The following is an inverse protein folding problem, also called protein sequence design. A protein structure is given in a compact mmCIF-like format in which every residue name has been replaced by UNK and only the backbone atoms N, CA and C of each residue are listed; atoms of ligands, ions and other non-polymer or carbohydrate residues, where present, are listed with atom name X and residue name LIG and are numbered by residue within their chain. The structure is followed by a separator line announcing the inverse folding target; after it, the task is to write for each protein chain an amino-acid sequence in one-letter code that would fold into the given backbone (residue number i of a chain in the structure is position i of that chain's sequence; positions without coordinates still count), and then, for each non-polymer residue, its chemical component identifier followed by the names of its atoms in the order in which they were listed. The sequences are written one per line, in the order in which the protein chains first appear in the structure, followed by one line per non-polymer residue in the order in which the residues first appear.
data_IF_453807055812
#
_entry.id   IF_453807055812
#
_cell.length_a   1.000
_cell.length_b   1.000
_cell.length_c   1.000
_cell.angle_alpha   90.00
_cell.angle_beta   90.00
_cell.angle_gamma   90.00
#
_symmetry.space_group_name_H-M   'P 1'
#
loop_
_entity.id
_entity.type
_entity.pdbx_description
1 polymer ?
#
# COMPACT_ATOMS: atom_id res chain seq x y z
N UNK A 1 13.63 1.67 -6.04
CA UNK A 1 12.69 1.39 -5.44
C UNK A 1 11.60 1.57 -5.61
N UNK A 2 10.29 1.35 -5.47
CA UNK A 2 9.10 1.63 -6.48
C UNK A 2 8.31 2.92 -5.52
N UNK A 3 7.76 3.66 -5.59
CA UNK A 3 7.10 4.69 -4.59
C UNK A 3 5.68 4.42 -5.04
N UNK A 4 4.66 4.23 -4.14
CA UNK A 4 3.17 4.51 -4.18
C UNK A 4 2.58 5.51 -3.26
N UNK A 5 1.20 5.89 -3.40
CA UNK A 5 0.22 6.74 -2.88
C UNK A 5 -0.81 6.60 -2.97
N UNK A 6 -1.90 6.12 -1.76
CA UNK A 6 -3.26 6.50 -1.80
C UNK A 6 -3.98 6.90 -1.29
N UNK A 7 -5.55 6.87 -1.48
CA UNK A 7 -6.27 7.56 -0.54
C UNK A 7 -7.19 7.12 -0.50
N UNK A 8 -8.51 6.36 0.39
CA UNK A 8 -9.69 5.98 -0.09
C UNK A 8 -10.28 7.47 1.29
N UNK A 9 -11.99 7.40 0.18
CA UNK A 9 -12.27 8.11 1.45
C UNK A 9 -13.74 7.92 1.14
N UNK A 10 -14.90 8.23 1.56
CA UNK A 10 -16.31 8.42 1.52
C UNK A 10 -16.33 9.71 0.72
N UNK A 11 -16.03 11.17 0.91
CA UNK A 11 -16.11 11.78 0.23
C UNK A 11 -14.68 11.80 -1.65
N UNK A 12 -15.62 12.47 -1.93
CA UNK A 12 -14.84 12.98 -3.51
C UNK A 12 -13.15 13.35 -3.29
N UNK A 13 -12.13 12.76 -3.83
CA UNK A 13 -10.48 13.46 -3.97
C UNK A 13 -10.69 14.23 -4.74
N UNK A 14 -9.84 14.97 -4.39
CA UNK A 14 -9.44 15.76 -4.87
C UNK A 14 -8.04 15.26 -5.91
N UNK A 15 -7.87 15.26 -7.07
CA UNK A 15 -7.14 14.84 -7.95
C UNK A 15 -5.54 15.65 -7.91
N UNK A 16 -6.06 16.48 -8.25
CA UNK A 16 -5.34 17.27 -8.29
C UNK A 16 -4.26 17.59 -6.67
N UNK A 17 -4.43 17.29 -6.13
CA UNK A 17 -4.28 17.20 -4.64
C UNK A 17 -3.22 16.27 -4.43
N UNK A 18 -3.52 15.09 -4.96
CA UNK A 18 -2.92 13.35 -4.91
C UNK A 18 -1.56 13.81 -6.01
N UNK A 19 -1.94 14.23 -7.05
CA UNK A 19 -1.15 14.41 -8.00
C UNK A 19 0.00 15.07 -7.46
N UNK A 20 -0.37 16.18 -6.80
CA UNK A 20 1.29 17.11 -6.18
C UNK A 20 1.43 16.69 -5.30
N UNK A 21 1.33 15.54 -4.22
CA UNK A 21 1.86 15.28 -3.29
C UNK A 21 2.64 13.79 -3.91
N UNK A 22 2.38 13.68 -5.12
CA UNK A 22 3.07 12.22 -5.71
C UNK A 22 4.50 12.82 -5.85
N UNK A 23 4.63 14.34 -6.77
CA UNK A 23 6.00 14.99 -7.15
C UNK A 23 6.98 14.25 -5.42
N UNK A 24 6.45 14.14 -4.04
CA UNK A 24 7.59 13.41 -3.27
C UNK A 24 8.29 11.80 -3.45
N UNK A 25 7.89 11.45 -4.37
CA UNK A 25 8.08 10.19 -4.68
C UNK A 25 8.25 9.86 -6.11
N UNK A 26 7.90 10.38 -7.19
CA UNK A 26 7.95 10.22 -8.61
C UNK A 26 9.51 10.00 -8.69
N UNK A 27 10.58 10.04 -7.78
CA UNK A 27 12.16 9.84 -8.24
C UNK A 27 12.75 8.82 -8.01
N UNK A 28 11.42 7.46 -6.98
CA UNK A 28 11.48 6.57 -6.47
C UNK A 28 11.35 5.38 -7.71
N UNK A 29 10.48 5.81 -8.66
CA UNK A 29 10.37 4.58 -9.73
C UNK A 29 10.08 5.61 -11.17
N UNK A 30 11.21 5.96 -11.90
CA UNK A 30 11.36 6.57 -13.04
C UNK A 30 10.74 6.00 -14.23
N UNK A 31 10.71 4.78 -14.21
CA UNK A 31 10.26 4.02 -15.99
C UNK A 31 9.06 3.92 -15.59
N UNK A 32 7.83 4.23 -15.22
CA UNK A 32 6.26 4.56 -15.57
C UNK A 32 6.02 4.87 -14.19
N UNK A 33 4.88 5.29 -14.70
CA UNK A 33 3.82 6.28 -13.84
C UNK A 33 2.16 5.88 -13.98
N UNK A 34 1.72 5.32 -12.93
CA UNK A 34 0.39 5.27 -13.35
C UNK A 34 -0.72 5.64 -12.22
N UNK A 35 -2.03 6.02 -12.73
CA UNK A 35 -2.41 7.01 -11.41
C UNK A 35 -3.79 6.14 -11.96
N UNK A 36 -4.47 5.79 -11.02
CA UNK A 36 -5.83 5.01 -10.67
C UNK A 36 -6.55 5.90 -9.82
N UNK A 37 -8.46 6.53 -10.10
CA UNK A 37 -9.06 7.30 -9.83
C UNK A 37 -10.30 6.71 -10.22
N UNK A 38 -11.08 6.44 -8.82
CA UNK A 38 -12.38 5.36 -9.29
C UNK A 38 -13.18 6.10 -8.09
N UNK A 39 -14.60 5.14 -8.25
CA UNK A 39 -15.44 4.65 -7.22
C UNK A 39 -15.79 3.36 -7.30
N UNK A 40 -16.27 3.15 -5.99
CA UNK A 40 -17.07 1.92 -5.71
C UNK A 40 -18.30 2.05 -4.36
N UNK A 41 -19.47 1.72 -5.32
CA UNK A 41 -21.01 2.60 -4.40
C UNK A 41 -20.62 3.70 -3.83
N UNK A 42 -20.05 4.17 -1.92
CA UNK A 42 -19.76 5.24 -1.76
C UNK A 42 -18.29 5.39 -1.48
N UNK A 43 -17.84 4.58 -1.90
CA UNK A 43 -16.04 4.80 -1.30
C UNK A 43 -15.33 5.28 -2.77
N UNK A 44 -14.72 6.28 -2.97
CA UNK A 44 -13.69 6.74 -3.73
C UNK A 44 -12.29 6.47 -3.46
N UNK A 45 -11.65 6.15 -4.64
CA UNK A 45 -9.86 5.64 -4.06
C UNK A 45 -9.31 6.29 -5.25
N UNK A 46 -7.93 7.01 -5.03
CA UNK A 46 -7.58 7.53 -5.78
C UNK A 46 -5.97 6.43 -5.54
N UNK A 47 -5.23 6.45 -6.51
CA UNK A 47 -3.50 5.41 -6.18
C UNK A 47 -3.03 5.61 -7.48
N UNK A 48 -1.92 6.08 -6.65
CA UNK A 48 -0.55 6.70 -7.87
C UNK A 48 0.66 5.97 -7.42
N UNK A 49 1.27 5.22 -8.48
CA UNK A 49 2.19 4.58 -8.50
C UNK A 49 2.97 4.40 -9.64
N UNK A 50 4.87 4.75 -8.97
CA UNK A 50 5.77 4.92 -9.86
C UNK A 50 6.93 4.03 -9.24
N UNK A 51 6.95 3.16 -10.70
CA UNK A 51 7.64 1.87 -10.78
C UNK A 51 8.63 2.06 -11.34
N UNK A 52 9.92 1.66 -10.67
CA UNK A 52 11.31 1.05 -10.97
C UNK A 52 11.19 -0.65 -11.09
N UNK A 53 11.26 -0.66 -12.33
CA UNK A 53 10.77 -2.03 -12.96
C UNK A 53 12.61 -2.96 -13.21
N UNK A 54 12.45 -4.01 -11.94
CA UNK A 54 14.06 -4.82 -11.94
C UNK A 54 13.30 -6.69 -12.51
N UNK A 55 11.53 -6.56 -11.79
CA UNK A 55 11.51 -7.96 -12.43
C UNK A 55 10.37 -7.96 -13.49
N UNK A 56 9.96 -8.04 -14.32
CA UNK A 56 9.33 -8.24 -15.23
C UNK A 56 8.65 -7.21 -16.01
N UNK A 57 9.70 -6.32 -17.19
CA UNK A 57 9.87 -5.09 -18.21
C UNK A 57 8.57 -4.68 -18.46
N UNK A 58 7.79 -5.67 -18.45
CA UNK A 58 6.25 -5.18 -19.72
C UNK A 58 5.40 -4.28 -18.25
N UNK A 59 4.41 -3.79 -19.49
CA UNK A 59 3.45 -3.01 -18.58
C UNK A 59 2.37 -3.72 -18.35
N UNK A 60 2.43 -5.38 -18.34
CA UNK A 60 1.86 -6.07 -17.86
C UNK A 60 1.51 -5.99 -16.32
N UNK A 61 2.55 -5.71 -15.75
CA UNK A 61 3.11 -5.89 -14.32
C UNK A 61 3.36 -4.04 -13.84
N UNK A 62 2.68 -3.52 -14.70
CA UNK A 62 2.67 -2.01 -14.10
C UNK A 62 1.01 -1.75 -13.14
N UNK A 63 1.71 -1.22 -12.26
CA UNK A 63 0.85 -0.98 -10.89
C UNK A 63 0.01 0.51 -10.99
N UNK A 64 -0.95 0.88 -10.20
CA UNK A 64 -1.54 -0.36 -9.20
C UNK A 64 -2.33 -1.60 -10.45
N UNK A 65 -2.12 -2.82 -9.74
CA UNK A 65 -2.58 -3.86 -10.61
C UNK A 65 -3.78 -4.33 -10.24
N UNK A 66 -4.87 -4.72 -10.92
CA UNK A 66 -6.06 -5.03 -10.78
C UNK A 66 -5.92 -6.73 -10.99
N UNK A 67 -6.71 -7.72 -10.05
CA UNK A 67 -6.74 -9.05 -10.73
C UNK A 67 -7.82 -9.03 -12.11
N UNK A 68 -8.30 -10.42 -12.34
CA UNK A 68 -8.93 -10.49 -14.02
C UNK A 68 -10.07 -10.15 -13.58
N UNK A 69 -10.82 -10.62 -12.37
CA UNK A 69 -11.92 -10.07 -12.23
C UNK A 69 -12.16 -8.42 -12.01
N UNK A 70 -11.14 -8.13 -11.77
CA UNK A 70 -11.55 -6.45 -11.49
C UNK A 70 -11.61 -6.11 -10.22
N UNK A 71 -11.79 -6.97 -9.36
CA UNK A 71 -12.22 -6.79 -7.82
C UNK A 71 -11.57 -6.57 -6.79
N UNK A 72 -9.94 -6.88 -7.07
CA UNK A 72 -9.01 -6.57 -6.20
C UNK A 72 -7.86 -5.92 -6.83
N UNK A 73 -7.24 -4.85 -6.16
CA UNK A 73 -6.44 -3.74 -6.70
C UNK A 73 -4.83 -4.19 -5.36
N UNK A 74 -3.77 -4.23 -5.69
CA UNK A 74 -2.62 -4.14 -5.14
C UNK A 74 -1.55 -2.72 -5.45
N UNK A 75 -0.87 -2.66 -4.48
CA UNK A 75 0.13 -1.68 -4.80
C UNK A 75 0.98 -2.21 -3.52
N UNK A 76 2.60 -2.64 -4.35
CA UNK A 76 3.89 -3.09 -3.90
C UNK A 76 4.90 -2.69 -4.06
N UNK A 77 5.50 -2.32 -3.32
CA UNK A 77 6.69 -2.08 -2.93
C UNK A 77 7.65 -2.99 -2.45
N UNK A 78 8.31 -3.33 -3.04
CA UNK A 78 9.50 -4.85 -2.51
C UNK A 78 9.67 -5.90 -3.37
N UNK A 79 10.17 -7.12 -3.21
CA UNK A 79 10.46 -8.14 -4.02
C UNK A 79 10.16 -9.35 -3.40
N UNK A 80 9.78 -10.24 -3.33
CA UNK A 80 9.15 -11.54 -2.76
C UNK A 80 10.18 -12.62 -3.91
N UNK A 81 10.96 -13.32 -2.55
CA UNK A 81 12.08 -14.03 -3.37
C UNK A 81 11.74 -15.30 -3.65
N UNK A 82 10.79 -16.07 -3.45
CA UNK A 82 9.96 -17.34 -3.53
C UNK A 82 8.93 -17.45 -4.38
N UNK A 83 8.28 -15.81 -5.17
CA UNK A 83 7.60 -15.64 -5.62
C UNK A 83 7.21 -16.85 -7.33
N UNK A 84 8.26 -17.06 -7.88
CA UNK A 84 8.04 -18.81 -8.87
C UNK A 84 7.59 -20.01 -7.77
N UNK A 85 7.88 -20.06 -6.95
CA UNK A 85 7.19 -21.35 -5.31
C UNK A 85 5.91 -21.11 -5.77
N UNK A 86 5.65 -20.03 -5.09
CA UNK A 86 3.99 -19.30 -4.81
C UNK A 86 3.44 -19.60 -6.12
N UNK A 87 3.94 -19.32 -7.23
CA UNK A 87 3.27 -18.70 -8.19
C UNK A 87 3.21 -20.22 -9.07
N UNK A 88 3.62 -21.27 -8.73
CA UNK A 88 3.72 -22.77 -8.94
C UNK A 88 2.33 -23.14 -8.33
N UNK A 89 2.71 -23.37 -6.75
CA UNK A 89 1.71 -22.95 -5.74
C UNK A 89 0.37 -22.53 -5.88
N UNK A 90 -0.08 -21.41 -6.65
CA UNK A 90 -1.11 -21.01 -6.79
C UNK A 90 -2.01 -21.86 -8.47
N UNK A 91 -1.61 -21.63 -9.34
CA UNK A 91 -1.55 -22.29 -10.97
C UNK A 91 -1.67 -23.93 -10.43
N UNK A 92 -1.27 -24.28 -9.46
CA UNK A 92 -1.68 -25.82 -9.29
C UNK A 92 -3.29 -26.34 -8.67
N UNK A 93 -3.48 -24.61 -8.01
CA UNK A 93 -5.11 -24.33 -7.86
C UNK A 93 -6.32 -24.13 -8.48
N UNK A 94 -5.84 -23.90 -9.82
CA UNK A 94 -6.39 -22.84 -10.90
C UNK A 94 -6.67 -21.64 -11.20
N UNK A 95 -5.19 -20.99 -9.86
CA UNK A 95 -4.87 -19.60 -10.36
C UNK A 95 -4.77 -18.98 -11.86
N UNK A 96 -5.00 -18.42 -12.74
CA UNK A 96 -4.82 -17.78 -13.68
C UNK A 96 -3.68 -16.51 -13.98
N UNK A 97 -2.50 -16.50 -14.45
CA UNK A 97 -1.41 -15.10 -14.64
C UNK A 97 -1.84 -14.64 -15.86
N UNK A 98 -1.76 -13.66 -15.86
CA UNK A 98 -1.15 -12.59 -17.18
C UNK A 98 0.05 -12.41 -17.28
N UNK A 99 1.17 -12.11 -16.39
CA UNK A 99 2.52 -11.98 -16.49
C UNK A 99 3.26 -13.15 -16.31
N UNK A 100 4.56 -13.48 -17.09
CA UNK A 100 5.46 -14.34 -16.80
C UNK A 100 6.06 -14.66 -15.45
N UNK A 101 6.45 -13.35 -15.00
CA UNK A 101 7.75 -13.02 -13.67
C UNK A 101 6.86 -12.12 -12.35
N UNK A 102 6.27 -11.26 -12.64
CA UNK A 102 5.38 -10.50 -12.28
C UNK A 102 5.67 -11.35 -10.85
N UNK A 103 5.95 -10.69 -9.49
CA UNK A 103 5.65 -11.20 -7.95
C UNK A 103 4.90 -10.56 -7.55
N UNK A 104 4.68 -8.88 -8.12
CA UNK A 104 3.51 -8.55 -7.75
C UNK A 104 2.20 -9.20 -8.01
N UNK A 105 2.07 -9.63 -9.36
CA UNK A 105 0.65 -10.57 -9.60
C UNK A 105 0.65 -11.85 -8.70
N UNK A 106 1.46 -12.30 -8.12
CA UNK A 106 1.82 -13.48 -7.29
C UNK A 106 0.98 -12.85 -5.65
N UNK A 107 1.69 -11.96 -5.17
CA UNK A 107 1.06 -11.02 -4.09
C UNK A 107 -0.55 -11.19 -4.56
N UNK A 108 -1.15 -9.86 -5.62
CA UNK A 108 -2.21 -10.12 -5.50
C UNK A 108 -3.42 -11.34 -5.92
N UNK A 109 -2.86 -12.40 -6.34
CA UNK A 109 -3.94 -13.69 -6.50
C UNK A 109 -3.51 -14.27 -5.09
N UNK A 110 -2.43 -14.14 -4.32
CA UNK A 110 -2.28 -14.89 -2.85
C UNK A 110 -3.30 -14.20 -1.90
N UNK A 111 -3.07 -12.81 -2.10
CA UNK A 111 -3.76 -12.50 -0.82
C UNK A 111 -5.63 -12.34 -1.39
N UNK A 112 -5.72 -12.58 -2.47
CA UNK A 112 -7.05 -12.75 -3.43
C UNK A 112 -7.67 -14.30 -2.53
N UNK A 113 -6.63 -15.26 -3.09
CA UNK A 113 -7.22 -16.58 -2.49
C UNK A 113 -6.94 -16.96 -1.02
N UNK A 114 -6.22 -16.52 -0.33
CA UNK A 114 -5.61 -17.16 0.68
C UNK A 114 -5.66 -15.79 1.83
N UNK A 115 -6.12 -15.00 1.75
CA UNK A 115 -6.14 -13.46 2.49
C UNK A 115 -4.59 -13.17 3.26
N UNK A 116 -4.92 -13.34 4.61
CA UNK A 116 -3.35 -12.82 5.60
C UNK A 116 -3.09 -13.98 5.58
N UNK A 117 -3.62 -15.07 5.32
CA UNK A 117 -2.56 -16.40 5.65
C UNK A 117 -1.71 -16.13 4.84
N UNK A 118 -1.73 -15.97 3.48
CA UNK A 118 -0.73 -16.02 2.59
C UNK A 118 0.35 -15.02 2.66
N UNK A 119 0.52 -14.03 3.71
CA UNK A 119 1.68 -13.31 3.94
C UNK A 119 2.65 -14.64 5.15
N UNK A 120 2.16 -14.89 5.35
CA UNK A 120 3.01 -15.90 6.16
C UNK A 120 3.73 -17.00 5.45
N UNK A 121 3.57 -17.34 4.11
CA UNK A 121 4.55 -17.73 2.81
C UNK A 121 5.12 -16.78 2.08
N UNK A 122 5.13 -15.66 2.52
CA UNK A 122 6.14 -14.42 1.90
C UNK A 122 6.96 -14.61 2.48
N UNK A 123 8.27 -14.40 1.50
CA UNK A 123 10.11 -14.18 1.69
C UNK A 123 10.36 -13.39 0.73
N UNK A 124 10.96 -12.10 1.65
CA UNK A 124 10.72 -10.76 1.02
C UNK A 124 11.12 -10.19 1.57
N UNK A 125 11.29 -8.56 1.04
CA UNK A 125 11.39 -7.58 1.76
C UNK A 125 9.81 -6.76 0.76
N UNK A 126 9.12 -6.17 1.65
CA UNK A 126 8.12 -5.57 1.17
C UNK A 126 7.07 -4.42 1.78
N UNK A 127 6.32 -3.41 1.16
CA UNK A 127 5.26 -3.04 1.41
C UNK A 127 4.22 -2.88 0.99
N UNK A 128 2.75 -3.49 1.20
CA UNK A 128 1.64 -4.13 0.73
C UNK A 128 0.48 -3.22 0.96
N UNK A 129 -0.34 -2.79 0.01
CA UNK A 129 -1.44 -2.09 0.07
C UNK A 129 -2.69 -2.99 -0.76
N UNK A 130 -3.29 -3.86 -0.41
CA UNK A 130 -4.08 -4.76 -0.66
C UNK A 130 -5.94 -4.24 -0.66
N UNK A 131 -6.52 -3.61 -1.60
CA UNK A 131 -8.01 -3.43 -1.60
C UNK A 131 -8.79 -4.10 -2.13
N UNK A 132 -9.60 -4.70 -1.67
CA UNK A 132 -10.60 -5.60 -1.94
C UNK A 132 -12.00 -4.53 -1.65
N UNK A 133 -12.16 -4.73 -3.38
CA UNK A 133 -13.61 -4.11 -3.16
C UNK A 133 -14.58 -4.57 -3.11
N UNK A 134 -14.93 -5.93 -3.43
CA UNK A 134 -16.02 -6.61 -3.00
C UNK A 134 -16.23 -6.28 -1.18
N UNK A 135 -15.28 -6.85 -0.66
CA UNK A 135 -15.46 -6.59 1.35
C UNK A 135 -15.39 -5.65 1.41
N UNK A 136 -14.79 -4.58 0.35
CA UNK A 136 -14.62 -3.29 0.64
C UNK A 136 -13.72 -2.87 1.91
N UNK A 137 -12.47 -3.85 2.08
CA UNK A 137 -11.14 -3.77 2.83
C UNK A 137 -10.02 -3.61 2.18
N UNK A 138 -9.37 -2.59 3.06
CA UNK A 138 -7.97 -2.06 2.43
C UNK A 138 -7.15 -2.67 3.73
N UNK A 139 -6.14 -3.78 3.08
CA UNK A 139 -5.56 -4.83 4.15
C UNK A 139 -3.81 -3.85 3.99
N UNK A 140 -2.99 -3.06 4.46
CA UNK A 140 -1.64 -2.72 4.39
C UNK A 140 -0.93 -3.73 5.47
N UNK A 141 0.07 -4.07 4.50
CA UNK A 141 1.02 -5.22 5.66
C UNK A 141 2.43 -4.92 4.91
N UNK A 142 3.38 -5.03 5.97
CA UNK A 142 4.75 -4.52 6.16
C UNK A 142 5.68 -5.79 6.67
N UNK A 143 7.16 -6.59 5.81
CA UNK A 143 7.33 -7.06 5.72
C UNK A 143 8.27 -7.31 7.69
N UNK A 144 8.34 -8.40 7.92
CA UNK A 144 9.32 -9.22 9.13
C UNK A 144 9.69 -8.31 9.50
N UNK A 145 10.82 -7.50 9.11
CA UNK A 145 11.94 -6.73 9.19
C UNK A 145 11.61 -5.06 9.35
N UNK A 146 11.12 -4.77 8.69
CA UNK A 146 10.12 -3.97 8.22
C UNK A 146 11.35 -2.44 7.12
N UNK A 147 11.75 -3.61 6.39
CA UNK A 147 12.79 -3.09 5.20
C UNK A 147 12.07 -2.25 4.21
N UNK A 148 10.87 -2.00 4.27
CA UNK A 148 10.13 -1.35 3.02
C UNK A 148 9.04 -0.50 4.12
N UNK A 149 9.42 0.49 3.89
CA UNK A 149 8.30 2.07 4.62
C UNK A 149 7.11 1.61 4.12
N UNK A 150 5.65 1.87 5.29
CA UNK A 150 4.68 2.10 4.53
C UNK A 150 4.25 3.37 6.10
N UNK A 151 3.48 4.66 5.69
CA UNK A 151 3.11 5.03 6.79
C UNK A 151 1.56 5.72 5.60
N UNK A 152 0.60 5.68 6.99
CA UNK A 152 -0.67 5.95 6.67
C UNK A 152 -1.22 7.32 7.56
N UNK A 153 -2.08 8.58 7.15
CA UNK A 153 -3.35 9.05 7.74
C UNK A 153 -4.72 8.02 7.81
N UNK A 154 -4.76 8.21 9.04
CA UNK A 154 -6.51 7.63 9.53
C UNK A 154 -7.44 8.77 10.21
N UNK A 155 -8.59 8.60 9.96
CA UNK A 155 -9.49 9.51 10.54
C UNK A 155 -10.93 8.81 10.07
N UNK A 156 -11.80 9.47 10.17
CA UNK A 156 -13.15 8.82 10.49
C UNK A 156 -13.99 9.10 8.78
N UNK A 157 -13.14 9.67 7.95
CA UNK A 157 -13.79 10.01 6.92
C UNK A 157 -13.22 9.37 5.33
N UNK A 158 -11.46 9.44 5.89
CA UNK A 158 -10.24 8.83 4.98
C UNK A 158 -9.35 8.05 5.45
N UNK A 159 -8.96 7.43 4.63
CA UNK A 159 -6.98 7.14 5.18
C UNK A 159 -6.33 7.66 3.51
N UNK A 160 -5.29 7.56 3.88
CA UNK A 160 -3.88 8.17 3.34
C UNK A 160 -2.72 7.27 3.40
N UNK A 161 -2.54 6.69 2.37
CA UNK A 161 -1.16 5.49 3.11
C UNK A 161 0.06 5.85 1.87
N UNK A 162 0.95 5.06 2.28
CA UNK A 162 1.86 4.99 0.98
C UNK A 162 3.29 4.89 1.50
N UNK A 163 4.77 4.85 0.66
CA UNK A 163 5.50 4.66 0.92
C UNK A 163 6.67 5.76 1.31
N UNK A 164 5.53 7.27 1.19
CA UNK A 164 6.74 8.25 1.70
C UNK A 164 5.90 9.34 2.90
N UNK A 165 6.82 9.88 3.84
CA UNK A 165 5.82 10.44 4.98
C UNK A 165 5.45 11.85 4.41
N UNK A 166 6.36 13.05 3.63
CA UNK A 166 6.14 14.10 3.58
C UNK A 166 4.99 13.76 2.48
N UNK A 167 4.34 13.06 1.20
CA UNK A 167 3.40 12.38 0.80
C UNK A 167 2.38 12.62 0.96
N UNK A 168 2.44 11.74 2.38
CA UNK A 168 0.80 11.68 3.20
C UNK A 168 1.05 13.15 3.81
N UNK A 169 1.54 13.24 4.81
CA UNK A 169 1.97 15.09 5.36
C UNK A 169 1.23 15.98 3.93
N UNK A 170 1.91 16.32 3.46
CA UNK A 170 1.02 17.21 1.93
C UNK A 170 -0.59 16.52 2.37
N UNK A 171 -0.63 15.49 2.01
CA UNK A 171 -2.08 14.79 1.61
C UNK A 171 -3.51 15.53 2.52
N UNK A 172 -2.39 14.87 3.84
CA UNK A 172 -3.27 15.08 4.93
C UNK A 172 -3.78 16.84 5.18
N UNK A 173 -2.55 17.24 5.34
CA UNK A 173 -3.27 19.16 5.34
C UNK A 173 -3.34 19.28 6.50
N UNK A 174 -3.31 18.44 7.76
CA UNK A 174 -3.93 18.71 9.27
C UNK A 174 -2.87 18.34 9.93
N UNK A 175 -1.61 17.60 9.96
CA UNK A 175 -0.64 17.15 10.39
C UNK A 175 0.22 18.63 11.14
N UNK A 176 0.50 18.53 12.10
CA UNK A 176 1.19 18.80 13.39
C UNK A 176 2.82 18.09 13.83
N UNK A 177 3.15 18.68 14.00
CA UNK A 177 4.93 17.90 14.88
C UNK A 177 3.99 17.58 16.28
N UNK A 178 4.27 16.54 16.30
CA UNK A 178 4.92 15.41 17.39
C UNK A 178 5.94 16.01 18.38
N UNK A 179 5.43 16.84 19.62
CA UNK A 179 6.60 16.94 20.58
C UNK A 179 6.99 16.47 21.33
N UNK A 180 6.20 15.08 21.79
CA UNK A 180 6.97 13.84 22.19
C UNK A 180 7.92 13.18 20.86
N UNK A 181 7.65 12.78 19.66
CA UNK A 181 8.20 12.17 18.91
C UNK A 181 9.68 13.04 18.29
N UNK A 182 9.60 14.45 18.66
CA UNK A 182 10.39 15.55 18.53
C UNK A 182 11.29 15.40 19.81
N UNK A 183 11.26 14.84 21.15
CA UNK A 183 12.17 14.37 22.20
C UNK A 183 12.90 13.38 21.88
N UNK A 184 11.89 12.29 21.74
CA UNK A 184 12.05 11.06 21.47
C UNK A 184 13.58 11.29 20.32
N UNK A 185 13.29 11.84 19.13
CA UNK A 185 14.39 12.13 18.12
C UNK A 185 15.58 12.68 18.67
N UNK A 186 15.96 13.52 19.12
CA UNK A 186 16.63 14.44 20.07
C UNK A 186 17.37 13.82 20.75
N UNK A 187 16.78 12.61 21.65
CA UNK A 187 17.38 11.71 22.55
C UNK A 187 18.21 10.30 22.02
N UNK A 188 17.16 10.09 21.12
CA UNK A 188 17.88 8.51 20.38
C UNK A 188 18.24 8.58 19.20
N UNK A 189 18.07 9.68 18.33
CA UNK A 189 18.57 9.66 16.98
C UNK A 189 17.17 9.12 16.20
N UNK A 190 16.09 8.62 16.34
CA UNK A 190 15.35 7.98 15.72
C UNK A 190 13.90 8.03 16.48
N UNK A 191 12.66 7.80 15.92
CA UNK A 191 11.48 7.93 16.23
C UNK A 191 11.19 6.71 15.88
N UNK A 192 10.71 5.84 17.08
CA UNK A 192 10.25 4.54 16.39
C UNK A 192 8.86 4.43 16.00
N UNK A 193 8.68 3.22 15.38
CA UNK A 193 7.07 2.97 14.73
C UNK A 193 6.54 2.42 15.90
N UNK A 194 4.94 3.02 15.82
CA UNK A 194 4.40 3.27 14.89
C UNK A 194 4.23 4.96 14.85
N UNK A 195 5.10 5.72 15.56
CA UNK A 195 4.98 6.69 15.59
C UNK A 195 6.41 7.57 14.65
N UNK A 196 5.31 8.59 14.36
CA UNK A 196 6.52 9.50 13.07
C UNK A 196 6.71 11.33 13.98
N UNK A 197 7.52 11.99 12.90
CA UNK A 197 7.33 13.13 13.55
C UNK A 197 5.95 14.29 13.40
N UNK A 198 4.86 13.67 12.84
CA UNK A 198 4.00 14.33 12.46
C UNK A 198 2.47 13.66 13.35
N UNK A 199 2.08 14.40 14.32
CA UNK A 199 0.52 13.94 14.95
C UNK A 199 0.31 13.05 13.78
N UNK A 200 -0.53 12.00 14.27
CA UNK A 200 -1.48 11.19 13.53
C UNK A 200 -1.67 10.99 12.10
N UNK A 201 0.00 10.80 12.06
CA UNK A 201 0.84 9.85 10.83
C UNK A 201 1.79 8.86 11.35
N UNK A 202 1.43 7.81 10.78
CA UNK A 202 1.62 6.56 11.97
C UNK A 202 2.85 5.78 10.79
N UNK A 203 3.54 5.38 10.97
CA UNK A 203 4.52 3.73 10.58
C UNK A 203 3.96 2.32 10.82
N UNK A 204 3.92 2.25 9.68
CA UNK A 204 3.75 0.28 9.86
C UNK A 204 4.16 -0.22 11.15
N UNK A 205 4.22 -0.89 11.93
CA UNK A 205 5.31 -2.14 12.63
C UNK A 205 5.82 -2.59 11.71
N UNK A 206 6.97 -3.33 11.89
CA UNK A 206 7.43 -4.73 11.49
C UNK A 206 6.42 -5.57 11.65
N UNK A 207 6.26 -6.46 10.51
CA UNK A 207 5.55 -8.32 10.92
C UNK A 207 4.15 -7.31 11.17
N UNK A 208 3.51 -6.10 11.02
CA UNK A 208 2.18 -5.37 11.19
C UNK A 208 1.35 -5.68 10.21
N UNK A 209 0.08 -6.14 10.22
CA UNK A 209 -0.93 -5.99 8.87
C UNK A 209 -2.15 -5.35 10.08
N UNK A 210 -2.59 -4.42 9.39
CA UNK A 210 -3.72 -3.70 9.50
C UNK A 210 -4.83 -3.63 8.50
N UNK A 211 -5.68 -4.23 8.58
CA UNK A 211 -7.31 -4.44 8.10
C UNK A 211 -7.91 -3.25 8.55
N UNK A 212 -8.61 -2.29 7.24
CA UNK A 212 -9.53 -1.33 7.23
C UNK A 212 -10.42 -1.11 6.65
N UNK A 213 -11.72 -1.74 7.21
CA UNK A 213 -13.28 -1.79 6.70
C UNK A 213 -13.61 -0.63 6.66
N UNK A 214 -14.55 -0.48 5.37
CA UNK A 214 -15.30 0.68 4.88
C UNK A 214 -16.83 0.59 5.05
N UNK A 215 -17.51 0.50 6.14
CA UNK A 215 -18.97 -0.05 6.56
C UNK A 215 -19.77 1.36 6.81
N UNK A 216 -20.95 1.47 5.72
CA UNK A 216 -21.83 2.32 5.79
C UNK A 216 -21.79 4.14 7.11
N UNK A 217 -20.71 4.59 5.83
CA UNK A 217 -19.72 5.92 6.50
C UNK A 217 -19.18 5.49 8.08
N UNK A 218 -19.05 4.78 7.88
CA UNK A 218 -17.39 4.40 8.88
C UNK A 218 -16.48 3.22 8.71
N UNK A 219 -15.12 3.86 9.04
CA UNK A 219 -13.77 2.96 8.90
C UNK A 219 -13.75 2.37 9.95
N UNK A 220 -13.45 1.27 10.16
CA UNK A 220 -12.87 0.14 10.94
C UNK A 220 -11.41 0.03 10.97
N UNK A 221 -11.04 0.22 11.97
CA UNK A 221 -9.27 -0.51 11.88
C UNK A 221 -8.99 -1.84 12.85
N UNK A 222 -8.68 -2.94 12.40
CA UNK A 222 -8.08 -3.53 13.09
C UNK A 222 -7.01 -4.30 12.66
N UNK A 223 -5.73 -4.09 13.87
CA UNK A 223 -4.60 -4.60 14.14
C UNK A 223 -3.94 -6.18 14.00
N UNK A 224 -3.11 -6.81 13.15
CA UNK A 224 -2.83 -7.92 13.91
C UNK A 224 -1.28 -8.20 13.84
#
# INVERSE_FOLDING_TARGET
MCGYLGEISFDTIDKDSIINSNKRIECRGPDSKRIENNKTDNIHYSFIFNRLSILDLTSEADQPMRSLDGNSIVLFNGEIYNHMELRTKLESKGVKFRTKRSDTEVVLNGLKEMGDDFVHELRGQFAIAFFDLQKRNLTLIRDRLGQKPIFYYLDKEKIIFGSNLLSIKEKSNKSKVSEESLREYLEKGVIQSPNTIYKKINKLKPAEIINISFNKNEIKKISK
#
